data_IF_044329802978
#
_entry.id   IF_044329802978
#
_cell.length_a   1.000
_cell.length_b   1.000
_cell.length_c   1.000
_cell.angle_alpha   90.00
_cell.angle_beta   90.00
_cell.angle_gamma   90.00
#
_symmetry.space_group_name_H-M   'P 1'
#
loop_
_entity.id
_entity.type
_entity.pdbx_description
1 polymer ?
#
# COMPACT_ATOMS: atom_id res chain seq x y z
N UNK A 1 7.16 -17.71 -9.34
CA UNK A 1 6.15 -16.35 -8.22
C UNK A 1 6.41 -15.74 -7.37
N UNK A 2 6.36 -14.50 -7.08
CA UNK A 2 7.25 -14.09 -5.49
C UNK A 2 6.03 -13.35 -4.67
N UNK A 3 6.52 -13.42 -3.45
CA UNK A 3 5.68 -13.10 -2.61
C UNK A 3 6.11 -12.05 -1.62
N UNK A 4 6.19 -11.12 -1.06
CA UNK A 4 6.96 -10.34 0.32
C UNK A 4 8.59 -10.31 -0.98
N UNK A 5 9.40 -9.92 0.42
CA UNK A 5 10.68 -9.24 -0.15
C UNK A 5 12.33 -10.95 -0.52
N UNK A 6 11.01 -12.09 -0.25
CA UNK A 6 12.45 -12.96 -0.55
C UNK A 6 13.18 -12.46 -1.87
N UNK A 7 14.14 -12.97 -1.94
CA UNK A 7 14.94 -13.23 -3.42
C UNK A 7 15.63 -14.23 -3.61
N UNK A 8 15.19 -14.74 -5.01
CA UNK A 8 15.68 -15.58 -5.83
C UNK A 8 16.86 -14.99 -6.84
N UNK A 9 17.65 -16.28 -7.02
CA UNK A 9 18.68 -16.09 -8.33
C UNK A 9 18.87 -17.11 -9.00
N UNK A 10 19.50 -17.14 -10.81
CA UNK A 10 19.52 -18.37 -11.26
C UNK A 10 21.31 -17.85 -11.47
N UNK A 11 21.77 -18.73 -10.87
CA UNK A 11 23.53 -19.10 -11.63
C UNK A 11 23.56 -20.04 -13.12
N UNK A 12 24.12 -19.47 -14.02
CA UNK A 12 24.25 -19.82 -15.24
C UNK A 12 25.91 -19.66 -15.23
N UNK A 13 26.70 -21.05 -15.73
CA UNK A 13 27.83 -21.04 -16.06
C UNK A 13 27.82 -20.50 -17.76
N UNK A 14 29.04 -19.90 -17.49
CA UNK A 14 29.03 -19.07 -18.90
C UNK A 14 30.03 -19.43 -19.92
N UNK A 15 29.80 -19.99 -20.99
CA UNK A 15 31.04 -20.65 -21.92
C UNK A 15 32.72 -20.58 -21.93
N UNK A 16 33.20 -18.77 -20.75
CA UNK A 16 34.32 -19.15 -20.66
C UNK A 16 34.38 -19.77 -19.18
N UNK A 17 33.48 -20.62 -18.43
CA UNK A 17 33.55 -20.97 -17.12
C UNK A 17 33.08 -20.08 -16.14
N UNK A 18 32.89 -18.43 -16.31
CA UNK A 18 32.72 -17.57 -15.52
C UNK A 18 31.29 -17.95 -14.60
N UNK A 19 30.49 -17.91 -13.58
CA UNK A 19 29.51 -18.09 -13.06
C UNK A 19 28.55 -16.90 -13.09
N UNK A 20 27.80 -16.62 -13.95
CA UNK A 20 26.67 -15.10 -13.90
C UNK A 20 25.35 -15.32 -12.95
N UNK A 21 25.58 -14.39 -12.18
CA UNK A 21 24.66 -14.38 -11.51
C UNK A 21 23.40 -13.70 -11.42
N UNK A 22 21.92 -14.14 -12.47
CA UNK A 22 21.19 -12.81 -12.43
C UNK A 22 19.58 -13.56 -11.43
N UNK A 23 19.03 -12.34 -10.78
CA UNK A 23 18.15 -12.44 -9.86
C UNK A 23 16.60 -12.28 -10.68
N UNK A 24 16.14 -13.55 -10.06
CA UNK A 24 14.70 -13.96 -11.18
C UNK A 24 13.63 -13.49 -10.58
N UNK A 25 13.63 -12.77 -9.21
CA UNK A 25 12.44 -12.30 -8.32
C UNK A 25 12.56 -10.44 -8.22
N UNK A 26 10.86 -10.15 -7.67
CA UNK A 26 11.30 -8.52 -7.99
C UNK A 26 10.83 -9.11 -6.43
N UNK A 27 11.37 -7.94 -5.89
CA UNK A 27 10.99 -7.47 -4.32
C UNK A 27 9.78 -6.77 -3.87
N UNK A 28 8.77 -6.94 -3.32
CA UNK A 28 7.47 -6.51 -3.42
C UNK A 28 7.80 -5.36 -1.91
N UNK A 29 8.54 -4.15 -1.82
CA UNK A 29 8.62 -3.11 -0.77
C UNK A 29 8.23 -2.17 -1.50
N UNK A 30 7.94 -0.99 -0.68
CA UNK A 30 7.66 0.30 -1.11
C UNK A 30 8.84 1.07 -1.41
N UNK A 31 9.91 1.00 -0.82
CA UNK A 31 11.39 1.28 -1.94
C UNK A 31 11.05 1.12 -3.07
N UNK A 32 10.20 0.05 -3.48
CA UNK A 32 10.42 -0.33 -5.42
C UNK A 32 8.71 0.87 -5.45
N UNK A 33 9.30 1.40 -6.54
CA UNK A 33 8.37 3.22 -6.97
C UNK A 33 7.00 2.43 -7.26
N UNK A 34 7.10 1.24 -8.51
CA UNK A 34 5.87 0.60 -8.93
C UNK A 34 5.22 0.13 -7.46
N UNK A 35 5.56 -0.57 -6.60
CA UNK A 35 4.94 -1.39 -5.40
C UNK A 35 4.14 0.17 -4.84
N UNK A 36 5.08 1.40 -4.71
CA UNK A 36 4.36 2.13 -3.86
C UNK A 36 3.08 2.78 -4.76
N UNK A 37 3.34 3.29 -6.29
CA UNK A 37 2.24 3.84 -7.01
C UNK A 37 1.28 2.51 -6.65
N UNK A 38 1.20 0.80 -6.83
CA UNK A 38 0.26 0.13 -6.87
C UNK A 38 -0.51 -0.14 -5.43
N UNK A 39 0.26 0.21 -4.27
CA UNK A 39 -0.81 0.29 -3.10
C UNK A 39 -1.50 1.72 -3.00
N UNK A 40 -1.02 2.70 -3.04
CA UNK A 40 -1.40 4.28 -2.95
C UNK A 40 -2.85 4.17 -3.95
N UNK A 41 -2.58 3.75 -4.97
CA UNK A 41 -3.99 3.72 -6.40
C UNK A 41 -5.12 2.76 -5.69
N UNK A 42 -4.66 2.24 -4.83
CA UNK A 42 -6.16 1.31 -3.74
C UNK A 42 -6.19 1.85 -2.69
N UNK A 43 -5.78 3.08 -2.19
CA UNK A 43 -5.92 3.27 -0.59
C UNK A 43 -5.36 3.08 0.38
N UNK A 44 -4.15 2.13 -0.15
CA UNK A 44 -3.52 1.53 1.40
C UNK A 44 -3.07 2.57 2.02
N UNK A 45 -3.35 2.57 3.34
CA UNK A 45 -2.59 3.49 4.46
C UNK A 45 -0.87 3.02 4.44
N UNK A 46 -0.21 4.83 4.39
CA UNK A 46 1.37 4.83 4.54
C UNK A 46 1.41 5.04 5.64
N UNK A 47 2.55 4.69 6.63
CA UNK A 47 3.07 5.39 7.64
C UNK A 47 4.38 5.26 7.70
N UNK A 48 5.62 5.88 8.49
CA UNK A 48 6.82 5.87 8.27
C UNK A 48 7.02 4.78 9.78
N UNK A 49 7.72 3.64 9.56
CA UNK A 49 8.61 2.78 10.50
C UNK A 49 8.62 3.17 12.01
N UNK A 50 9.46 2.45 12.92
CA UNK A 50 9.51 2.99 14.38
C UNK A 50 10.77 3.87 14.09
N UNK A 51 11.21 4.07 13.40
CA UNK A 51 12.57 4.57 13.01
C UNK A 51 12.61 6.22 12.30
N UNK A 52 11.03 6.62 11.65
CA UNK A 52 11.02 6.99 11.64
C UNK A 52 11.24 7.53 9.06
N UNK A 53 12.70 6.26 9.14
CA UNK A 53 13.16 6.42 7.90
C UNK A 53 12.55 6.02 6.69
N UNK A 54 11.84 5.07 7.26
CA UNK A 54 11.38 4.37 6.00
C UNK A 54 9.52 4.01 5.97
N UNK A 55 8.66 4.85 4.78
CA UNK A 55 7.73 3.92 4.41
C UNK A 55 6.95 2.51 4.52
N UNK A 56 6.05 2.55 5.25
CA UNK A 56 5.91 0.71 5.64
C UNK A 56 4.05 0.74 5.32
N UNK A 57 3.80 0.04 5.05
CA UNK A 57 2.10 -0.13 4.90
C UNK A 57 1.93 -0.32 6.60
N UNK A 58 0.47 0.80 6.72
CA UNK A 58 -0.04 0.37 7.97
C UNK A 58 -1.47 0.02 8.22
N UNK A 59 -1.83 -1.20 9.11
CA UNK A 59 -2.97 -1.63 8.91
C UNK A 59 -4.24 -0.31 9.46
N UNK A 60 -5.59 -0.62 8.90
CA UNK A 60 -6.17 0.53 9.90
C UNK A 60 -6.25 0.16 11.11
N UNK A 61 -6.57 0.65 12.15
CA UNK A 61 -6.75 1.19 13.35
C UNK A 61 -7.70 0.18 14.15
N UNK A 62 -7.19 -0.76 14.89
CA UNK A 62 -7.83 -1.76 15.50
C UNK A 62 -8.72 -1.14 16.44
N UNK A 63 -9.89 -1.92 16.84
CA UNK A 63 -10.64 -1.65 18.19
C UNK A 63 -9.99 -0.82 19.44
N UNK A 64 -8.87 -1.69 19.86
CA UNK A 64 -7.77 -1.82 21.15
C UNK A 64 -6.94 -0.70 20.29
N UNK A 65 -7.07 0.34 19.63
CA UNK A 65 -6.38 1.33 19.16
C UNK A 65 -4.76 1.18 18.68
N UNK A 66 -4.25 -0.04 18.59
CA UNK A 66 -3.24 -0.86 17.78
C UNK A 66 -3.11 -0.20 16.22
N UNK A 67 -1.91 -0.29 15.41
CA UNK A 67 -1.46 0.12 14.35
C UNK A 67 -0.15 -1.04 14.01
N UNK A 68 -0.59 -1.78 12.91
CA UNK A 68 -0.11 -2.94 13.02
C UNK A 68 0.92 -2.22 11.66
N UNK A 69 2.40 -2.47 11.14
CA UNK A 69 3.09 -2.06 10.35
C UNK A 69 3.91 -3.37 9.75
N UNK A 70 3.75 -3.10 8.29
CA UNK A 70 4.50 -3.84 7.12
C UNK A 70 5.45 -3.40 6.43
N UNK A 71 6.51 -4.12 6.30
CA UNK A 71 7.72 -3.61 5.07
C UNK A 71 7.69 -3.74 3.69
N UNK A 72 6.35 -5.09 3.51
CA UNK A 72 6.04 -5.53 2.10
C UNK A 72 5.32 -5.35 1.81
N UNK A 73 4.97 -4.58 0.31
CA UNK A 73 3.40 -4.60 -0.02
C UNK A 73 2.88 -5.96 -0.45
N UNK A 74 3.27 -7.22 -0.33
CA UNK A 74 2.36 -8.45 -0.29
C UNK A 74 2.68 -9.11 0.68
N UNK A 75 1.87 -9.78 1.03
CA UNK A 75 2.27 -11.03 2.17
C UNK A 75 0.67 -11.74 2.19
N UNK A 76 1.17 -13.04 2.33
CA UNK A 76 0.30 -14.04 2.97
C UNK A 76 -0.46 -13.83 4.47
N UNK A 77 -1.21 -14.16 4.69
CA UNK A 77 -1.97 -14.13 5.92
C UNK A 77 -2.49 -12.64 5.95
N UNK A 78 -1.84 -11.94 7.05
CA UNK A 78 -2.21 -10.43 7.82
C UNK A 78 -3.39 -9.90 7.43
N UNK A 79 -4.43 -10.48 8.36
CA UNK A 79 -5.91 -10.39 8.14
C UNK A 79 -6.39 -8.41 8.18
N UNK A 80 -5.50 -8.00 9.46
CA UNK A 80 -5.36 -6.68 10.05
C UNK A 80 -5.35 -5.93 8.64
N UNK A 81 -4.39 -6.03 7.48
CA UNK A 81 -4.31 -5.35 5.57
C UNK A 81 -5.38 -5.88 5.10
N UNK A 82 -6.20 -6.91 5.10
CA UNK A 82 -7.35 -7.28 4.25
C UNK A 82 -8.70 -7.09 4.86
N UNK A 83 -8.84 -6.87 6.13
CA UNK A 83 -10.04 -6.99 6.56
C UNK A 83 -10.70 -5.52 5.84
N UNK A 84 -12.00 -6.16 5.39
CA UNK A 84 -12.77 -4.54 4.68
C UNK A 84 -12.54 -3.53 5.91
N UNK A 85 -12.16 -2.69 5.91
CA UNK A 85 -12.69 -1.72 6.72
C UNK A 85 -14.21 -1.73 6.70
N UNK A 86 -14.78 -1.96 7.46
CA UNK A 86 -16.18 -2.09 7.73
C UNK A 86 -16.90 -0.54 7.45
N UNK A 87 -17.40 -0.10 6.46
CA UNK A 87 -17.96 1.20 5.95
C UNK A 87 -18.60 1.65 7.55
N UNK A 88 -17.94 2.73 7.31
CA UNK A 88 -18.69 3.98 8.29
C UNK A 88 -19.88 3.85 7.71
N UNK A 89 -20.80 3.39 7.80
CA UNK A 89 -22.38 3.85 7.52
C UNK A 89 -22.54 4.58 7.79
N UNK A 90 -22.82 6.23 6.96
CA UNK A 90 -23.72 7.16 6.97
C UNK A 90 -24.66 7.33 8.52
N UNK A 91 -24.47 7.87 9.34
CA UNK A 91 -24.59 9.09 9.64
C UNK A 91 -24.55 10.55 9.90
N UNK A 92 -24.75 10.94 8.50
CA UNK A 92 -24.67 12.21 8.37
C UNK A 92 -25.99 12.66 7.81
N UNK A 93 -26.99 13.01 8.58
CA UNK A 93 -28.28 13.78 8.38
C UNK A 93 -27.90 14.44 7.12
N UNK A 94 -28.80 14.61 6.04
CA UNK A 94 -29.01 15.75 5.48
C UNK A 94 -29.25 16.97 5.88
N UNK A 95 -28.65 17.80 6.53
CA UNK A 95 -29.34 18.70 7.17
C UNK A 95 -29.15 19.55 6.38
N UNK A 96 -30.39 20.43 5.19
CA UNK A 96 -31.00 21.55 4.21
C UNK A 96 -29.74 21.80 3.42
N UNK A 97 -29.72 21.58 2.59
CA UNK A 97 -29.24 22.62 1.45
C UNK A 97 -29.95 23.82 1.51
N UNK A 98 -29.22 24.76 1.80
CA UNK A 98 -29.12 25.85 1.25
C UNK A 98 -29.52 25.91 -0.08
N UNK A 99 -30.65 26.91 -1.27
CA UNK A 99 -30.79 26.76 -2.08
C UNK A 99 -29.55 27.99 -2.28
N UNK A 100 -28.56 28.01 -3.30
CA UNK A 100 -27.39 29.25 -3.58
C UNK A 100 -28.57 29.68 -4.67
N UNK A 101 -29.18 30.54 -4.70
CA UNK A 101 -29.67 31.16 -5.45
C UNK A 101 -28.48 31.75 -6.91
N UNK A 102 -28.60 31.27 -7.95
CA UNK A 102 -27.68 32.42 -8.89
C UNK A 102 -27.87 33.33 -9.43
N UNK A 103 -26.99 34.27 -9.45
CA UNK A 103 -26.74 36.00 -9.59
C UNK A 103 -27.47 35.97 -10.97
N UNK A 104 -28.38 36.52 -10.78
CA UNK A 104 -28.91 37.89 -12.21
C UNK A 104 -28.05 38.50 -12.70
N UNK A 105 -27.54 37.98 -13.94
CA UNK A 105 -26.99 38.56 -14.92
C UNK A 105 -27.41 40.54 -15.54
N UNK A 106 -26.73 41.11 -15.18
CA UNK A 106 -26.84 42.30 -15.40
C UNK A 106 -26.71 42.09 -16.98
N UNK A 107 -27.28 42.93 -17.81
CA UNK A 107 -27.96 43.71 -19.28
C UNK A 107 -26.54 44.55 -19.10
#
# INVERSE_FOLDING_TARGET
ANVGNAVAFVGEETDSGDLRVTRATVVHTLATARETMRVTAVGAELCHDASGCQQVLCSPQQDDGKVETLHVSRALGNRSFKAAVKDKDKDKDPGEAEAVTPPTPLI
#
